data_IF_594324440663
#
_entry.id   IF_594324440663
#
_cell.length_a   1.000
_cell.length_b   1.000
_cell.length_c   1.000
_cell.angle_alpha   90.00
_cell.angle_beta   90.00
_cell.angle_gamma   90.00
#
_symmetry.space_group_name_H-M   'P 1'
#
loop_
_entity.id
_entity.type
_entity.pdbx_description
1 polymer ?
#
# COMPACT_ATOMS: atom_id res chain seq x y z
N UNK A 1 -6.88 22.96 31.43
CA UNK A 1 -6.61 23.61 30.22
C UNK A 1 -7.86 23.32 29.58
N UNK A 2 -8.11 24.72 28.81
CA UNK A 2 -9.65 24.57 27.52
C UNK A 2 -8.99 23.80 26.57
N UNK A 3 -9.93 22.64 26.31
CA UNK A 3 -9.74 21.95 24.91
C UNK A 3 -8.94 22.81 23.37
N UNK A 4 -9.42 23.71 23.30
CA UNK A 4 -9.29 25.26 22.59
C UNK A 4 -7.75 25.33 22.71
N UNK A 5 -7.32 25.75 23.88
CA UNK A 5 -5.97 25.96 23.97
C UNK A 5 -4.70 24.73 23.89
N UNK A 6 -5.22 23.60 23.99
CA UNK A 6 -4.70 22.38 23.71
C UNK A 6 -4.52 22.16 22.36
N UNK A 7 -5.39 22.24 21.34
CA UNK A 7 -5.87 22.22 20.04
C UNK A 7 -4.23 23.53 19.21
N UNK A 8 -4.49 24.19 19.77
CA UNK A 8 -3.96 25.45 19.55
C UNK A 8 -2.26 25.09 19.33
N UNK A 9 -1.83 25.00 20.95
CA UNK A 9 -0.55 23.98 21.55
C UNK A 9 0.03 23.34 20.34
N UNK A 10 -0.86 22.14 20.51
CA UNK A 10 -0.31 20.79 19.26
C UNK A 10 -0.36 21.23 17.89
N UNK A 11 -1.00 22.28 17.55
CA UNK A 11 -0.73 22.86 15.86
C UNK A 11 0.58 23.91 15.87
N UNK A 12 0.55 24.27 17.15
CA UNK A 12 1.65 25.39 17.39
C UNK A 12 3.12 24.58 16.84
N UNK A 13 3.37 23.03 18.01
CA UNK A 13 4.05 22.08 18.18
C UNK A 13 4.97 21.38 17.00
N UNK A 14 3.00 21.05 16.27
CA UNK A 14 3.92 20.58 14.55
C UNK A 14 4.51 21.49 14.07
N UNK A 15 4.04 22.97 13.81
CA UNK A 15 4.71 23.60 13.27
C UNK A 15 6.02 24.21 13.52
N UNK A 16 6.37 23.71 14.95
CA UNK A 16 7.71 24.18 15.36
C UNK A 16 8.58 22.73 14.89
N UNK A 17 8.00 21.84 14.66
CA UNK A 17 8.99 20.51 14.42
C UNK A 17 8.90 20.31 13.31
N UNK A 18 8.65 21.09 12.04
CA UNK A 18 7.57 20.75 10.86
C UNK A 18 9.11 20.86 9.66
N UNK A 19 10.26 21.20 10.22
CA UNK A 19 11.31 21.28 9.80
C UNK A 19 12.10 20.02 9.51
N UNK A 20 12.29 19.24 11.33
CA UNK A 20 12.51 18.23 11.17
C UNK A 20 12.08 17.04 10.81
N UNK A 21 10.97 16.81 10.55
CA UNK A 21 10.22 16.22 10.45
C UNK A 21 10.24 16.02 8.49
N UNK A 22 10.50 16.95 7.70
CA UNK A 22 11.16 17.14 6.38
C UNK A 22 12.13 16.81 6.22
N UNK A 23 13.27 17.14 7.16
CA UNK A 23 14.71 16.59 7.20
C UNK A 23 14.73 14.99 6.96
N UNK A 24 13.98 14.22 8.31
CA UNK A 24 13.58 13.05 8.57
C UNK A 24 12.91 12.28 6.84
N UNK A 25 12.52 13.07 6.91
CA UNK A 25 11.82 12.34 5.10
C UNK A 25 12.33 12.10 3.84
N UNK A 26 13.36 13.51 3.77
CA UNK A 26 14.19 13.17 3.34
C UNK A 26 15.11 12.09 3.52
N UNK A 27 15.70 12.14 4.40
CA UNK A 27 16.62 11.01 5.07
C UNK A 27 16.31 9.63 4.35
N UNK A 28 15.23 9.05 4.68
CA UNK A 28 14.34 8.34 4.29
C UNK A 28 13.98 8.19 2.94
N UNK A 29 13.85 9.15 2.19
CA UNK A 29 13.53 8.52 0.95
C UNK A 29 15.23 8.56 -0.12
N UNK A 30 16.20 8.63 0.76
CA UNK A 30 17.29 8.27 0.26
C UNK A 30 17.71 6.99 0.37
N UNK A 31 16.94 6.00 0.83
CA UNK A 31 16.96 4.43 0.72
C UNK A 31 16.11 4.12 -0.27
N UNK A 32 16.97 3.08 -1.14
CA UNK A 32 16.07 2.80 -2.23
C UNK A 32 15.57 1.41 -2.16
N UNK A 33 14.39 1.42 -0.77
CA UNK A 33 13.88 0.52 -0.41
C UNK A 33 12.88 -0.28 -0.99
N UNK A 34 13.48 -0.90 -2.41
CA UNK A 34 12.72 -2.00 -2.98
C UNK A 34 12.37 -3.24 -2.48
N UNK A 35 11.36 -3.69 -3.24
CA UNK A 35 11.27 -5.16 -2.18
C UNK A 35 12.51 -5.80 -2.49
N UNK A 36 12.66 -6.42 -1.36
CA UNK A 36 13.54 -7.24 -0.63
C UNK A 36 15.17 -6.63 -0.05
N UNK A 37 15.31 -5.48 -0.43
CA UNK A 37 16.69 -4.06 -0.20
C UNK A 37 15.71 -3.36 1.12
N UNK A 38 14.59 -3.22 1.67
CA UNK A 38 14.39 -2.58 2.63
C UNK A 38 14.99 -2.91 3.82
N UNK A 39 16.17 -3.50 4.07
CA UNK A 39 16.59 -3.52 5.25
C UNK A 39 17.53 -2.21 6.16
N UNK A 40 17.92 -1.40 5.23
CA UNK A 40 18.32 -0.20 5.50
C UNK A 40 17.92 0.85 5.94
N UNK A 41 16.75 0.76 5.26
CA UNK A 41 15.19 1.69 5.83
C UNK A 41 15.03 1.83 7.19
N UNK A 42 14.56 0.12 7.37
CA UNK A 42 14.01 -0.16 8.88
C UNK A 42 14.98 -0.14 9.91
N UNK A 43 16.54 -0.29 9.56
CA UNK A 43 17.24 -0.17 10.68
C UNK A 43 17.31 1.41 10.95
N UNK A 44 17.27 2.43 9.84
CA UNK A 44 17.09 3.58 10.10
C UNK A 44 15.25 4.18 11.01
N UNK A 45 14.57 2.70 10.69
CA UNK A 45 13.23 3.21 11.48
C UNK A 45 13.39 2.71 12.78
N UNK A 46 14.36 1.45 12.89
CA UNK A 46 14.43 1.26 13.84
C UNK A 46 14.91 1.95 15.48
N UNK A 47 16.36 2.22 14.74
CA UNK A 47 17.02 2.98 15.46
C UNK A 47 16.42 4.48 15.79
N UNK A 48 15.44 5.53 14.99
CA UNK A 48 14.88 6.67 15.12
C UNK A 48 13.79 6.49 15.82
N UNK A 49 13.15 4.93 16.23
CA UNK A 49 12.58 4.52 17.30
C UNK A 49 12.61 4.42 18.61
N UNK A 50 13.84 3.71 18.56
CA UNK A 50 14.64 3.56 19.56
C UNK A 50 15.30 4.68 20.58
N UNK A 51 16.06 5.61 19.96
CA UNK A 51 15.91 6.81 20.25
C UNK A 51 15.07 7.36 21.02
N UNK A 52 14.01 7.47 20.55
CA UNK A 52 12.47 8.20 21.36
C UNK A 52 12.12 7.28 22.00
N UNK A 53 12.46 5.73 22.73
CA UNK A 53 12.31 5.45 23.71
C UNK A 53 11.41 4.34 23.93
N UNK A 54 11.12 4.11 22.35
CA UNK A 54 9.81 3.29 22.01
C UNK A 54 10.56 1.54 22.51
N UNK A 55 9.57 0.66 22.96
CA UNK A 55 9.96 -0.57 23.46
C UNK A 55 10.12 -1.30 21.53
N UNK A 56 11.27 -1.38 21.35
CA UNK A 56 11.40 -2.27 19.90
C UNK A 56 11.24 -3.49 19.68
N UNK A 57 10.70 -4.03 18.54
CA UNK A 57 10.18 -5.54 18.20
C UNK A 57 10.47 -5.73 16.28
N UNK A 58 11.81 -5.93 16.21
CA UNK A 58 12.05 -6.62 14.88
C UNK A 58 12.00 -7.80 14.75
N UNK A 59 11.31 -8.05 13.66
CA UNK A 59 11.39 -9.44 13.01
C UNK A 59 12.13 -9.83 11.51
N UNK A 60 12.23 -10.71 10.55
CA UNK A 60 11.78 -11.00 9.53
C UNK A 60 10.96 -12.02 9.40
N UNK A 61 9.62 -11.95 8.28
CA UNK A 61 8.43 -12.31 8.25
C UNK A 61 9.07 -14.02 7.69
N UNK A 62 8.29 -14.88 8.82
CA UNK A 62 7.81 -16.43 8.23
C UNK A 62 6.95 -16.63 7.62
N UNK A 63 7.01 -17.30 6.76
CA UNK A 63 6.13 -17.30 5.37
C UNK A 63 5.06 -18.68 6.03
N UNK A 64 5.53 -19.15 6.63
CA UNK A 64 4.88 -20.40 7.93
C UNK A 64 3.92 -20.26 8.22
N UNK A 65 4.25 -18.96 9.41
CA UNK A 65 3.55 -18.27 10.42
C UNK A 65 2.29 -17.58 10.52
N UNK A 66 2.31 -17.29 8.61
CA UNK A 66 1.15 -16.76 7.66
C UNK A 66 0.70 -17.01 6.58
N UNK A 67 0.77 -17.84 6.35
CA UNK A 67 0.51 -19.27 4.99
C UNK A 67 -0.74 -19.47 5.23
N UNK A 68 -1.43 -19.76 6.13
CA UNK A 68 -2.30 -20.59 6.69
C UNK A 68 -3.55 -19.55 6.57
N UNK A 69 -3.22 -18.36 6.72
CA UNK A 69 -4.55 -17.26 7.11
C UNK A 69 -5.26 -16.60 6.02
N UNK A 70 -6.62 -16.54 5.99
CA UNK A 70 -7.20 -16.48 4.87
C UNK A 70 -6.74 -14.89 4.10
N UNK A 71 -6.30 -13.70 4.79
CA UNK A 71 -5.38 -12.61 4.13
C UNK A 71 -4.18 -12.97 3.93
N UNK A 72 -3.54 -14.13 3.51
CA UNK A 72 -2.48 -14.39 3.22
C UNK A 72 -2.26 -14.26 1.45
N UNK A 73 -1.40 -13.31 0.99
CA UNK A 73 -1.29 -13.80 -0.31
C UNK A 73 0.13 -14.34 -0.34
N UNK A 74 0.22 -14.97 -2.03
CA UNK A 74 1.24 -16.00 -2.85
C UNK A 74 2.58 -15.27 -2.71
N UNK A 75 3.35 -15.98 -2.44
CA UNK A 75 5.13 -15.34 -2.38
C UNK A 75 5.60 -16.74 -3.18
N UNK A 76 7.12 -16.09 -4.04
CA UNK A 76 7.31 -16.56 -4.53
C UNK A 76 9.22 -15.85 -4.94
N UNK A 77 9.52 -14.97 -3.68
CA UNK A 77 10.63 -14.50 -3.44
C UNK A 77 11.45 -15.05 -2.31
N UNK A 78 12.19 -14.35 -1.96
CA UNK A 78 13.01 -14.85 -0.80
C UNK A 78 12.67 -13.82 0.72
N UNK A 79 12.42 -14.48 1.29
CA UNK A 79 11.77 -13.17 2.74
C UNK A 79 13.13 -13.32 3.22
N UNK A 80 14.01 -13.70 3.46
CA UNK A 80 15.32 -13.71 4.15
C UNK A 80 15.62 -12.12 4.46
N UNK A 81 15.02 -11.06 3.74
CA UNK A 81 15.16 -9.83 4.09
C UNK A 81 13.86 -8.77 4.47
N UNK A 82 12.77 -9.70 4.28
CA UNK A 82 11.30 -9.03 4.78
C UNK A 82 11.23 -8.95 6.24
N UNK A 83 11.78 -7.72 6.33
CA UNK A 83 11.69 -7.20 7.99
C UNK A 83 10.68 -6.57 8.77
N UNK A 84 10.34 -6.62 9.60
CA UNK A 84 9.04 -5.90 9.78
C UNK A 84 9.24 -5.20 11.47
N UNK A 85 9.47 -3.69 11.49
CA UNK A 85 9.76 -3.11 12.80
C UNK A 85 8.47 -2.34 13.58
N UNK A 86 8.25 -2.71 14.63
CA UNK A 86 7.33 -2.10 15.19
C UNK A 86 8.14 -1.12 16.92
N UNK A 87 7.82 -0.09 16.94
CA UNK A 87 8.15 0.62 17.95
C UNK A 87 6.56 0.91 18.78
N UNK A 88 6.31 0.18 20.70
CA UNK A 88 5.61 0.59 21.24
C UNK A 88 5.78 1.29 21.86
N UNK A 89 4.64 2.37 21.87
CA UNK A 89 4.47 3.06 23.27
C UNK A 89 3.32 2.96 24.33
N UNK A 90 4.03 2.80 25.22
CA UNK A 90 3.60 1.90 26.58
C UNK A 90 3.08 3.07 27.80
N UNK A 91 1.75 3.68 28.13
CA UNK A 91 1.46 4.75 29.34
C UNK A 91 1.86 4.56 30.58
N UNK A 92 2.06 5.49 31.57
CA UNK A 92 2.79 5.18 33.12
C UNK A 92 0.97 4.93 33.50
N UNK A 93 -0.25 5.40 32.87
CA UNK A 93 -1.18 4.43 33.66
C UNK A 93 -2.22 4.39 31.86
N UNK A 94 -2.33 3.04 31.69
CA UNK A 94 -3.14 2.91 30.72
C UNK A 94 -4.64 3.34 31.11
N UNK A 95 -5.31 4.27 30.12
CA UNK A 95 -6.25 4.76 30.35
C UNK A 95 -7.08 5.39 29.30
N UNK A 96 -6.62 5.41 28.34
CA UNK A 96 -7.26 5.63 26.52
C UNK A 96 -6.95 4.73 25.60
N UNK A 97 -7.59 4.27 24.98
CA UNK A 97 -7.49 3.81 23.88
C UNK A 97 -6.46 3.40 22.77
N UNK A 98 -5.75 2.47 22.93
CA UNK A 98 -4.94 1.90 21.65
C UNK A 98 -4.94 2.02 20.36
N UNK A 99 -3.72 2.72 20.16
CA UNK A 99 -3.78 3.13 18.11
C UNK A 99 -2.40 2.06 17.70
N UNK A 100 -3.21 1.71 16.57
CA UNK A 100 -1.84 1.17 15.21
C UNK A 100 -1.71 2.33 14.49
N UNK A 101 -0.54 2.97 14.33
CA UNK A 101 -0.40 3.65 13.21
C UNK A 101 0.83 3.07 12.29
N UNK A 102 0.19 2.26 11.59
CA UNK A 102 0.96 1.73 10.28
C UNK A 102 1.51 2.38 9.31
N UNK A 103 2.61 2.13 8.35
CA UNK A 103 3.21 2.19 7.04
C UNK A 103 4.17 1.68 6.76
N UNK A 104 3.96 1.76 5.42
CA UNK A 104 5.06 1.12 4.92
C UNK A 104 6.32 1.67 4.38
N UNK A 105 6.94 0.28 4.18
CA UNK A 105 8.56 1.31 4.03
C UNK A 105 8.87 1.17 2.83
N UNK A 106 8.73 -0.38 1.53
CA UNK A 106 9.21 -0.46 0.22
C UNK A 106 8.59 0.71 -0.86
N UNK A 107 9.15 0.25 -1.74
CA UNK A 107 9.12 1.64 -2.55
C UNK A 107 8.96 0.39 -4.00
N UNK A 108 8.01 1.16 -5.43
CA UNK A 108 7.99 0.60 -6.24
C UNK A 108 8.87 0.92 -7.29
N UNK A 109 9.65 0.19 -8.42
CA UNK A 109 10.66 0.47 -8.96
C UNK A 109 10.66 1.78 -9.77
N UNK A 110 11.72 2.43 -9.71
CA UNK A 110 11.76 3.47 -10.63
C UNK A 110 11.46 3.89 -11.58
N UNK A 111 11.86 2.79 -12.43
CA UNK A 111 11.65 2.66 -13.87
C UNK A 111 12.73 3.27 -14.56
N UNK A 112 13.01 3.81 -16.02
CA UNK A 112 14.11 4.42 -16.47
C UNK A 112 14.60 5.53 -16.21
N UNK A 113 15.29 5.78 -15.44
CA UNK A 113 16.43 6.90 -14.76
C UNK A 113 16.32 8.29 -15.49
N UNK A 114 16.23 7.82 -16.95
CA UNK A 114 16.32 8.84 -17.83
C UNK A 114 14.97 10.15 -17.88
N UNK A 115 14.17 9.15 -17.38
CA UNK A 115 12.50 9.68 -17.60
C UNK A 115 12.43 10.64 -16.29
N UNK A 116 13.26 10.81 -15.38
CA UNK A 116 13.04 11.52 -14.33
C UNK A 116 13.79 12.98 -14.62
N UNK A 117 13.32 14.33 -14.11
CA UNK A 117 14.10 15.36 -14.32
C UNK A 117 14.96 15.49 -13.18
N UNK A 118 15.26 14.14 -11.87
CA UNK A 118 16.56 14.38 -11.04
C UNK A 118 16.44 12.72 -10.77
N UNK A 119 17.34 12.71 -9.46
CA UNK A 119 17.69 11.21 -9.47
C UNK A 119 16.45 11.21 -7.96
N UNK A 120 15.83 9.95 -8.08
CA UNK A 120 14.49 9.57 -7.43
C UNK A 120 14.79 9.56 -6.19
N UNK A 121 16.07 9.14 -5.82
CA UNK A 121 16.57 8.68 -4.48
C UNK A 121 17.58 9.41 -3.94
N UNK A 122 17.35 10.84 -4.09
CA UNK A 122 18.06 12.23 -4.16
C UNK A 122 16.72 13.59 -4.01
N UNK A 123 16.21 13.34 -2.87
CA UNK A 123 15.02 14.34 -3.11
C UNK A 123 15.09 16.04 -2.88
N UNK A 124 14.32 16.61 -3.71
CA UNK A 124 14.38 18.06 -3.63
C UNK A 124 13.48 18.50 -3.12
N UNK A 125 12.87 20.01 -2.58
CA UNK A 125 12.21 20.17 -2.47
C UNK A 125 12.09 21.72 -3.78
N UNK A 126 10.94 21.94 -4.14
CA UNK A 126 10.63 23.06 -4.96
C UNK A 126 8.99 23.73 -4.34
N UNK A 127 9.15 24.85 -4.10
CA UNK A 127 7.66 25.09 -3.61
C UNK A 127 7.35 24.54 -2.62
N UNK A 128 5.94 24.48 -2.74
CA UNK A 128 5.16 23.32 -1.70
C UNK A 128 5.40 21.79 -2.59
N UNK A 129 6.53 21.02 -2.81
CA UNK A 129 6.62 20.19 -3.21
C UNK A 129 7.75 18.94 -3.17
N UNK A 130 7.70 18.31 -1.97
CA UNK A 130 9.01 16.74 -2.15
C UNK A 130 8.93 16.11 -3.19
N UNK A 131 10.25 15.96 -3.81
CA UNK A 131 9.83 15.38 -5.17
C UNK A 131 11.02 13.64 -4.49
N UNK A 132 10.59 12.85 -5.13
CA UNK A 132 11.36 11.64 -5.11
C UNK A 132 10.49 10.35 -4.84
N UNK A 133 10.99 9.27 -4.84
CA UNK A 133 10.42 7.71 -5.43
C UNK A 133 10.26 7.37 -3.80
N UNK A 134 8.74 7.16 -3.67
CA UNK A 134 8.69 7.11 -2.28
C UNK A 134 8.65 8.49 -1.34
N UNK A 135 8.80 9.96 -1.65
CA UNK A 135 8.07 10.51 -1.11
C UNK A 135 6.84 11.07 -0.80
N UNK A 136 5.56 10.62 -1.39
CA UNK A 136 4.32 10.61 -1.13
C UNK A 136 4.12 9.31 -0.79
N UNK A 137 4.45 7.75 -1.24
CA UNK A 137 4.44 6.95 -1.16
C UNK A 137 4.95 6.10 -0.70
N UNK A 138 5.11 5.82 0.52
CA UNK A 138 4.26 6.30 1.81
C UNK A 138 5.27 6.66 2.60
N UNK A 139 6.94 7.10 2.82
CA UNK A 139 7.58 7.40 3.25
C UNK A 139 6.83 9.28 4.75
N UNK A 140 6.58 9.92 3.55
CA UNK A 140 6.23 11.12 4.19
C UNK A 140 4.71 10.87 5.25
N UNK A 141 4.28 9.99 5.04
CA UNK A 141 3.13 9.21 5.49
C UNK A 141 3.60 8.58 7.14
N UNK A 142 4.53 8.10 7.09
CA UNK A 142 5.12 7.50 8.08
C UNK A 142 5.80 8.37 9.44
N UNK A 143 6.56 9.23 8.22
CA UNK A 143 7.06 10.58 9.14
C UNK A 143 5.99 11.12 9.78
N UNK A 144 4.68 11.66 9.46
CA UNK A 144 3.85 11.91 9.99
C UNK A 144 3.45 11.55 10.95
N UNK A 145 3.54 10.20 10.89
CA UNK A 145 3.00 9.33 12.21
C UNK A 145 3.73 9.40 13.31
N UNK A 146 5.24 9.46 12.81
CA UNK A 146 6.29 9.20 13.88
C UNK A 146 6.39 11.29 14.91
N UNK A 147 6.33 11.88 13.85
CA UNK A 147 5.90 13.69 14.08
C UNK A 147 4.77 13.99 14.67
N UNK A 148 3.81 13.24 14.74
CA UNK A 148 2.84 14.01 15.52
C UNK A 148 2.70 13.36 16.67
N UNK A 149 3.65 12.35 17.58
CA UNK A 149 3.71 11.94 18.66
C UNK A 149 5.07 12.88 19.02
N UNK A 150 5.90 13.16 18.53
CA UNK A 150 6.98 14.49 18.92
C UNK A 150 6.38 15.59 19.32
N UNK A 151 5.37 15.79 18.80
CA UNK A 151 4.60 17.48 18.59
C UNK A 151 3.79 17.24 20.07
N UNK A 152 3.44 15.67 20.49
CA UNK A 152 2.28 15.88 22.00
C UNK A 152 3.58 16.24 23.23
N UNK A 153 4.94 15.03 22.51
CA UNK A 153 6.40 15.20 23.59
C UNK A 153 6.70 16.57 23.93
N UNK A 154 6.73 17.26 22.76
CA UNK A 154 7.59 18.63 22.77
C UNK A 154 6.51 19.29 23.51
N UNK A 155 5.71 19.48 24.22
CA UNK A 155 4.47 20.12 24.92
C UNK A 155 4.56 19.55 26.11
N UNK A 156 4.80 18.34 26.77
CA UNK A 156 4.77 17.71 28.03
C UNK A 156 3.77 16.69 27.84
N UNK A 157 3.47 16.13 26.71
CA UNK A 157 2.44 15.24 26.76
C UNK A 157 2.86 13.98 26.11
N UNK A 158 2.26 12.75 26.23
CA UNK A 158 2.24 11.36 25.64
C UNK A 158 0.99 10.17 25.71
N UNK A 159 0.60 9.82 24.77
CA UNK A 159 -0.77 8.88 24.88
C UNK A 159 -1.14 8.37 26.10
N UNK A 160 -2.23 8.78 26.69
CA UNK A 160 -2.40 7.59 27.74
C UNK A 160 -3.18 6.20 27.20
N UNK A 161 -3.20 6.07 26.26
CA UNK A 161 -3.74 4.64 25.44
C UNK A 161 -2.00 4.05 24.64
N UNK A 162 -2.04 2.57 24.65
CA UNK A 162 -0.92 2.00 24.04
C UNK A 162 -1.05 2.70 22.87
N UNK A 163 0.43 2.57 22.31
CA UNK A 163 0.42 3.07 20.34
C UNK A 163 1.45 2.71 19.76
N UNK A 164 0.90 1.74 19.01
CA UNK A 164 1.94 0.75 17.85
C UNK A 164 2.58 1.70 17.00
N UNK A 165 3.82 2.03 16.50
CA UNK A 165 4.16 2.43 15.93
C UNK A 165 4.95 1.76 14.53
N UNK A 166 4.06 0.75 13.29
CA UNK A 166 4.47 -0.20 12.63
C UNK A 166 5.10 0.49 11.31
N UNK A 167 6.00 -0.10 11.18
CA UNK A 167 6.93 0.11 9.95
C UNK A 167 7.09 -0.64 9.02
N UNK A 168 6.12 -1.54 7.88
CA UNK A 168 6.41 -2.75 7.29
C UNK A 168 6.83 -2.74 5.89
N UNK A 169 7.11 -3.96 5.86
CA UNK A 169 7.24 -4.17 4.29
C UNK A 169 6.28 -4.82 3.30
N UNK A 170 6.36 -5.02 2.01
CA UNK A 170 5.37 -5.49 1.21
C UNK A 170 4.04 -5.23 0.85
N UNK A 171 4.01 -4.39 1.23
CA UNK A 171 2.27 -3.52 1.42
C UNK A 171 2.48 -3.34 -0.25
N UNK A 172 3.28 -2.93 -1.22
CA UNK A 172 3.77 -2.59 -3.00
C UNK A 172 3.50 -4.16 -3.45
N UNK A 173 3.17 -4.99 -2.39
CA UNK A 173 3.51 -6.69 -3.20
C UNK A 173 2.67 -7.14 -3.02
N UNK A 174 1.68 -7.78 -1.72
CA UNK A 174 1.54 -8.87 -0.91
C UNK A 174 0.49 -8.58 0.06
N UNK A 175 0.80 -7.18 1.03
CA UNK A 175 0.17 -7.25 2.51
C UNK A 175 0.83 -7.82 3.20
N UNK A 176 1.79 -8.91 3.04
CA UNK A 176 1.78 -9.83 4.18
C UNK A 176 3.03 -9.27 5.27
N UNK A 177 3.51 -7.91 4.92
CA UNK A 177 4.02 -7.50 6.56
C UNK A 177 2.94 -6.81 7.26
N UNK A 178 1.93 -5.98 6.93
CA UNK A 178 0.77 -5.64 8.09
C UNK A 178 0.00 -7.34 8.77
N UNK A 179 -0.28 -8.05 7.64
CA UNK A 179 -0.73 -9.35 7.75
C UNK A 179 0.22 -10.15 9.36
N UNK A 180 1.68 -9.63 8.67
CA UNK A 180 2.33 -10.39 10.03
C UNK A 180 2.52 -9.71 11.04
N UNK A 181 2.21 -8.35 11.31
CA UNK A 181 2.07 -8.05 13.12
C UNK A 181 0.79 -8.18 13.19
N UNK A 182 -0.30 -8.32 12.64
CA UNK A 182 -1.37 -8.77 13.11
C UNK A 182 -1.14 -10.69 13.65
N UNK A 183 -0.77 -11.23 12.83
CA UNK A 183 -0.35 -12.56 13.49
C UNK A 183 0.40 -12.57 14.44
N UNK A 184 1.27 -11.99 14.63
CA UNK A 184 2.06 -11.80 15.66
C UNK A 184 1.54 -10.95 17.10
N UNK A 185 0.12 -10.48 16.73
CA UNK A 185 -0.49 -10.14 18.19
C UNK A 185 -1.04 -8.64 17.97
N UNK A 186 -0.50 -7.69 17.19
CA UNK A 186 -0.68 -6.34 17.65
C UNK A 186 -1.83 -6.48 17.29
N UNK A 187 -2.31 -5.78 18.13
CA UNK A 187 -4.00 -5.34 18.04
C UNK A 187 -4.44 -3.91 18.61
N UNK A 188 -5.34 -3.05 18.50
CA UNK A 188 -6.06 -1.94 18.80
C UNK A 188 -7.07 -1.31 18.94
N UNK A 189 -7.49 -0.48 19.31
CA UNK A 189 -8.89 -0.28 19.04
C UNK A 189 -9.39 0.63 17.69
N UNK A 190 -8.16 0.90 17.54
CA UNK A 190 -8.21 2.05 15.76
C UNK A 190 -6.77 1.95 15.44
N UNK A 191 -6.86 1.85 13.89
CA UNK A 191 -5.83 2.25 12.97
C UNK A 191 -5.43 3.14 12.14
N UNK A 192 -4.57 4.08 12.09
CA UNK A 192 -4.48 5.08 10.83
C UNK A 192 -3.07 4.50 10.04
N UNK A 193 -3.57 4.61 8.80
CA UNK A 193 -2.40 4.85 7.58
C UNK A 193 -2.68 5.71 6.80
N UNK A 194 -1.50 6.54 7.04
CA UNK A 194 -0.98 7.97 6.23
C UNK A 194 -0.86 7.83 4.49
N UNK A 195 -1.53 6.81 4.08
CA UNK A 195 -1.34 6.72 2.52
C UNK A 195 -1.61 7.76 2.13
N UNK A 196 -0.98 8.31 0.45
CA UNK A 196 -1.34 9.61 -0.24
C UNK A 196 -2.57 9.74 -0.70
N UNK A 197 -4.08 9.93 -0.16
CA UNK A 197 -4.95 9.57 -0.49
C UNK A 197 -5.96 11.25 -0.34
N UNK A 198 -5.07 12.05 -0.77
CA UNK A 198 -5.77 13.35 -0.88
C UNK A 198 -6.53 14.30 -0.02
N UNK A 199 -5.94 14.27 1.12
CA UNK A 199 -6.31 15.19 2.18
C UNK A 199 -7.73 14.41 2.92
N UNK A 200 -7.96 13.32 2.03
CA UNK A 200 -9.55 12.47 2.23
C UNK A 200 -9.20 10.87 3.24
N UNK A 201 -10.54 10.92 3.36
CA UNK A 201 -10.93 9.57 4.34
C UNK A 201 -11.25 8.29 3.05
N UNK A 202 -10.41 6.95 3.37
CA UNK A 202 -10.74 6.02 2.19
C UNK A 202 -11.77 5.15 2.68
N UNK A 203 -13.07 5.49 1.89
CA UNK A 203 -14.36 4.93 2.41
C UNK A 203 -14.61 3.09 2.12
N UNK A 204 -13.61 2.97 0.30
CA UNK A 204 -13.88 1.61 0.37
C UNK A 204 -12.25 1.61 -0.62
N UNK A 205 -11.97 0.17 -0.66
CA UNK A 205 -11.23 -0.36 -2.12
C UNK A 205 -11.14 -1.26 -2.67
N UNK A 206 -10.49 -1.85 -4.07
CA UNK A 206 -10.64 -2.91 -4.78
C UNK A 206 -9.81 -3.72 -3.88
N UNK A 207 -9.97 -5.26 -4.29
CA UNK A 207 -9.35 -6.32 -3.87
C UNK A 207 -8.49 -6.00 -5.15
N UNK A 208 -7.46 -7.08 -5.46
CA UNK A 208 -6.00 -7.22 -6.58
C UNK A 208 -5.51 -8.71 -6.33
N UNK A 209 -5.77 -8.96 -7.47
CA UNK A 209 -4.77 -10.23 -7.78
C UNK A 209 -4.10 -10.27 -8.73
N UNK A 210 -2.79 -10.97 -8.78
CA UNK A 210 -1.74 -10.80 -9.34
C UNK A 210 -1.23 -12.33 -9.74
N UNK A 211 -0.94 -11.92 -11.08
CA UNK A 211 -0.51 -13.82 -11.61
C UNK A 211 0.49 -13.68 -13.26
N UNK A 212 1.17 -14.82 -13.09
CA UNK A 212 2.04 -14.76 -14.24
C UNK A 212 1.25 -15.94 -15.46
N UNK A 213 1.51 -15.27 -16.23
CA UNK A 213 0.95 -16.14 -17.54
C UNK A 213 2.25 -16.92 -18.43
N UNK A 214 2.85 -17.98 -18.20
CA UNK A 214 3.60 -18.21 -19.08
C UNK A 214 3.23 -19.43 -20.48
N UNK A 215 3.70 -18.89 -21.31
CA UNK A 215 3.10 -19.37 -22.62
C UNK A 215 4.36 -20.40 -23.48
N UNK A 216 4.37 -21.50 -23.85
CA UNK A 216 5.66 -21.88 -24.64
C UNK A 216 4.82 -22.36 -26.20
N UNK A 217 6.15 -22.20 -26.90
CA UNK A 217 6.39 -22.02 -28.48
C UNK A 217 6.69 -23.45 -29.03
N UNK A 218 6.57 -23.19 -30.27
CA UNK A 218 7.76 -24.05 -30.71
C UNK A 218 8.82 -23.58 -31.54
N UNK A 219 9.77 -23.14 -31.21
CA UNK A 219 11.34 -22.94 -31.79
C UNK A 219 11.07 -23.14 -33.28
N UNK A 220 11.32 -22.38 -34.61
CA UNK A 220 12.15 -22.91 -35.77
C UNK A 220 12.84 -21.87 -36.18
N UNK A 221 13.33 -21.55 -36.95
CA UNK A 221 14.43 -20.95 -38.20
C UNK A 221 13.05 -19.98 -38.57
N UNK A 222 13.26 -18.55 -38.96
CA UNK A 222 12.19 -18.08 -39.44
C UNK A 222 11.71 -18.45 -40.81
N UNK A 223 12.18 -18.87 -41.03
CA UNK A 223 12.07 -19.23 -42.63
C UNK A 223 11.49 -20.37 -42.67
N UNK A 224 11.23 -21.15 -41.40
CA UNK A 224 10.61 -22.29 -41.62
C UNK A 224 8.95 -21.89 -40.70
N UNK A 225 9.06 -20.27 -40.30
CA UNK A 225 8.20 -20.09 -39.57
C UNK A 225 6.55 -20.76 -39.22
N UNK A 226 5.91 -21.58 -40.40
CA UNK A 226 5.01 -21.87 -40.46
C UNK A 226 4.43 -23.30 -39.66
N UNK A 227 5.71 -23.95 -39.74
CA UNK A 227 6.29 -25.29 -38.84
C UNK A 227 6.81 -24.98 -37.28
N UNK A 228 6.31 -23.31 -36.86
CA UNK A 228 6.50 -23.32 -35.61
C UNK A 228 5.35 -22.90 -35.09
N UNK A 229 5.36 -22.26 -33.66
CA UNK A 229 4.68 -21.81 -33.04
C UNK A 229 5.15 -20.57 -31.79
N UNK A 230 4.74 -19.36 -32.20
CA UNK A 230 4.84 -17.77 -32.16
C UNK A 230 4.62 -17.76 -30.08
N UNK A 231 5.05 -17.99 -29.34
CA UNK A 231 4.91 -17.72 -27.92
C UNK A 231 4.45 -16.56 -27.68
N UNK A 232 5.35 -15.39 -28.61
CA UNK A 232 5.00 -14.44 -28.21
C UNK A 232 3.74 -13.65 -28.85
N UNK A 233 3.35 -14.40 -30.17
CA UNK A 233 1.93 -13.97 -30.67
C UNK A 233 0.56 -15.08 -30.07
N UNK A 234 0.91 -15.82 -29.44
CA UNK A 234 0.04 -16.59 -28.73
C UNK A 234 -0.38 -15.89 -27.37
N UNK A 235 0.35 -14.93 -26.75
CA UNK A 235 0.04 -14.28 -25.52
C UNK A 235 -1.32 -13.19 -26.22
N UNK A 236 -1.21 -12.43 -27.19
CA UNK A 236 -2.17 -11.39 -27.22
C UNK A 236 -3.38 -12.12 -27.92
N UNK A 237 -3.93 -13.28 -28.19
CA UNK A 237 -5.51 -13.61 -27.45
C UNK A 237 -5.82 -13.83 -26.30
N UNK A 238 -4.80 -14.41 -25.68
CA UNK A 238 -5.33 -14.23 -23.72
C UNK A 238 -5.71 -12.96 -22.91
N UNK A 239 -4.19 -12.05 -23.40
CA UNK A 239 -4.52 -10.82 -23.02
C UNK A 239 -5.49 -10.11 -23.23
N UNK A 240 -6.27 -10.15 -24.69
CA UNK A 240 -7.69 -9.48 -25.15
C UNK A 240 -8.83 -10.22 -24.45
N UNK A 241 -9.20 -11.39 -24.49
CA UNK A 241 -9.90 -12.10 -23.73
C UNK A 241 -9.71 -11.75 -21.95
N UNK A 242 -8.79 -11.72 -21.21
CA UNK A 242 -8.58 -10.72 -20.02
C UNK A 242 -9.32 -9.53 -19.93
N UNK A 243 -9.36 -8.49 -21.03
CA UNK A 243 -9.69 -7.31 -21.19
C UNK A 243 -11.32 -7.49 -21.58
N UNK A 244 -11.78 -8.27 -22.06
CA UNK A 244 -13.39 -8.79 -22.28
C UNK A 244 -13.56 -9.03 -21.32
N UNK A 245 -13.06 -9.76 -20.32
CA UNK A 245 -12.97 -10.20 -18.69
C UNK A 245 -13.02 -9.18 -17.61
N UNK A 246 -12.43 -8.26 -17.86
CA UNK A 246 -12.62 -6.49 -17.45
C UNK A 246 -13.77 -5.90 -17.10
N UNK A 247 -14.02 -5.84 -18.69
CA UNK A 247 -15.40 -4.93 -19.25
C UNK A 247 -16.55 -5.25 -18.85
N UNK A 248 -16.46 -6.84 -18.86
CA UNK A 248 -17.45 -8.00 -17.94
C UNK A 248 -17.80 -7.53 -16.42
N UNK A 249 -16.76 -7.61 -15.97
CA UNK A 249 -16.92 -7.14 -14.43
C UNK A 249 -17.32 -5.59 -14.19
N UNK A 250 -16.70 -5.11 -14.80
CA UNK A 250 -17.04 -3.42 -14.73
C UNK A 250 -18.96 -3.39 -14.86
N UNK A 251 -19.04 -4.40 -15.49
CA UNK A 251 -21.13 -3.92 -16.00
C UNK A 251 -21.44 -4.11 -14.52
N UNK A 252 -20.78 -4.88 -13.54
CA UNK A 252 -21.35 -5.36 -12.28
C UNK A 252 -21.33 -3.44 -11.52
N UNK A 253 -20.69 -3.09 -11.66
CA UNK A 253 -20.30 -1.83 -11.05
C UNK A 253 -21.41 -0.90 -9.65
N UNK A 254 -22.68 -1.36 -10.57
CA UNK A 254 -24.03 -0.72 -9.69
C UNK A 254 -24.79 -2.31 -8.52
N UNK A 255 -23.76 -2.90 -8.87
CA UNK A 255 -24.34 -3.94 -7.24
C UNK A 255 -23.48 -4.12 -6.53
N UNK A 256 -22.34 -2.66 -6.34
CA UNK A 256 -21.31 -2.74 -5.21
C UNK A 256 -21.00 -1.19 -4.59
N UNK A 257 -21.43 -0.93 -3.64
CA UNK A 257 -21.66 0.04 -2.72
C UNK A 257 -20.21 0.91 -2.95
N UNK A 258 -20.68 2.01 -3.04
CA UNK A 258 -19.90 3.33 -3.50
C UNK A 258 -18.80 3.14 -4.64
N UNK A 259 -19.03 2.08 -5.94
CA UNK A 259 -18.63 1.91 -6.49
C UNK A 259 -19.39 2.14 -7.96
N UNK A 260 -20.34 2.67 -7.52
CA UNK A 260 -21.62 2.59 -8.54
C UNK A 260 -21.39 3.35 -9.50
N UNK A 261 -20.71 5.03 -9.00
CA UNK A 261 -20.54 6.62 -9.48
C UNK A 261 -18.90 6.39 -10.37
N UNK A 262 -17.82 5.60 -10.21
CA UNK A 262 -16.62 5.31 -10.90
C UNK A 262 -16.83 4.66 -12.17
N UNK A 263 -15.85 5.24 -13.13
CA UNK A 263 -16.14 4.92 -14.43
C UNK A 263 -15.71 3.54 -14.59
N UNK A 264 -14.64 3.04 -14.15
CA UNK A 264 -13.74 1.95 -14.22
C UNK A 264 -12.97 1.69 -13.22
N UNK A 265 -14.04 1.12 -12.15
CA UNK A 265 -13.33 0.54 -11.19
C UNK A 265 -12.27 -0.81 -11.33
N UNK A 266 -12.94 -1.43 -11.97
CA UNK A 266 -11.86 -2.87 -12.06
C UNK A 266 -11.00 -2.44 -13.27
N UNK A 267 -9.68 -2.69 -13.30
CA UNK A 267 -8.58 -2.17 -13.62
C UNK A 267 -7.54 -3.66 -13.69
N UNK A 268 -7.78 -4.17 -15.51
CA UNK A 268 -6.40 -4.94 -15.51
C UNK A 268 -5.26 -4.46 -16.10
N UNK A 269 -4.49 -4.68 -16.08
CA UNK A 269 -2.91 -4.30 -15.74
C UNK A 269 -2.18 -5.23 -16.34
N UNK A 270 -1.37 -5.17 -18.01
CA UNK A 270 0.15 -6.62 -18.46
C UNK A 270 0.91 -4.84 -17.99
N UNK A 271 1.47 -5.36 -16.57
CA UNK A 271 2.59 -4.72 -16.05
C UNK A 271 4.29 -4.94 -16.59
N UNK A 272 4.24 -6.42 -16.97
CA UNK A 272 5.22 -6.85 -17.50
C UNK A 272 5.41 -7.61 -18.63
N UNK A 273 5.59 -7.65 -19.78
CA UNK A 273 5.96 -8.82 -20.60
C UNK A 273 7.49 -8.81 -21.16
N UNK A 274 7.90 -10.35 -21.74
CA UNK A 274 9.05 -10.85 -20.97
C UNK A 274 9.00 -12.35 -22.47
N UNK A 275 9.95 -12.06 -23.83
CA UNK A 275 9.45 -13.39 -24.45
C UNK A 275 10.47 -13.39 -25.56
N UNK A 276 11.08 -14.69 -26.63
CA UNK A 276 11.95 -14.41 -27.53
C UNK A 276 13.59 -14.15 -26.91
N UNK A 277 14.33 -14.57 -27.74
CA UNK A 277 15.59 -14.36 -27.63
C UNK A 277 16.41 -14.09 -28.77
N UNK A 278 15.83 -14.21 -30.09
CA UNK A 278 16.75 -14.00 -31.15
C UNK A 278 15.77 -13.55 -32.47
N UNK A 279 16.27 -12.43 -33.05
CA UNK A 279 14.71 -11.65 -34.25
C UNK A 279 14.52 -12.87 -35.36
N UNK A 280 15.76 -13.50 -36.02
CA UNK A 280 15.70 -14.73 -36.86
C UNK A 280 15.18 -16.18 -36.39
N UNK A 281 14.57 -16.43 -35.08
CA UNK A 281 13.42 -17.44 -34.39
C UNK A 281 12.62 -17.23 -33.65
N UNK A 282 11.72 -18.47 -33.99
CA UNK A 282 10.41 -18.29 -33.43
C UNK A 282 10.14 -18.50 -32.14
N UNK A 283 9.54 -17.45 -31.54
CA UNK A 283 10.35 -17.70 -30.00
C UNK A 283 9.71 -18.80 -29.24
N UNK A 284 10.30 -19.81 -28.47
CA UNK A 284 10.34 -20.07 -27.72
C UNK A 284 9.63 -20.73 -26.45
N UNK A 285 9.44 -19.21 -25.50
CA UNK A 285 8.55 -18.78 -24.46
C UNK A 285 8.35 -17.40 -24.80
N UNK A 286 6.66 -16.90 -23.82
CA UNK A 286 6.40 -15.77 -23.51
C UNK A 286 6.02 -15.76 -22.17
N UNK A 287 6.35 -15.19 -21.34
CA UNK A 287 5.53 -14.41 -19.95
C UNK A 287 5.02 -13.22 -19.65
N UNK A 288 3.88 -12.78 -19.24
CA UNK A 288 3.52 -11.97 -18.57
C UNK A 288 2.70 -11.55 -17.32
N UNK A 289 3.02 -10.62 -16.55
CA UNK A 289 2.88 -10.41 -15.50
C UNK A 289 1.74 -9.82 -15.44
N UNK A 290 0.46 -9.75 -14.48
CA UNK A 290 -0.65 -9.45 -14.64
C UNK A 290 -1.20 -8.47 -13.04
N UNK A 291 -1.86 -7.42 -13.26
CA UNK A 291 -2.86 -7.11 -12.09
C UNK A 291 -4.39 -7.19 -12.14
N UNK A 292 -4.94 -7.41 -11.39
CA UNK A 292 -6.45 -7.47 -11.97
C UNK A 292 -7.26 -7.14 -10.49
N UNK A 293 -8.36 -6.18 -10.70
CA UNK A 293 -8.89 -5.65 -9.50
C UNK A 293 -10.14 -6.66 -9.57
N UNK A 294 -10.70 -6.54 -8.19
CA UNK A 294 -12.06 -7.35 -7.53
C UNK A 294 -13.03 -6.39 -6.93
N UNK A 295 -14.09 -6.61 -7.11
CA UNK A 295 -14.89 -5.65 -6.16
C UNK A 295 -14.75 -6.42 -3.68
N UNK A 296 -14.48 -5.07 -3.17
CA UNK A 296 -15.13 -5.82 -2.04
C UNK A 296 -15.74 -6.85 -1.74
N UNK A 297 -15.72 -7.88 -1.47
CA UNK A 297 -16.77 -9.06 -0.68
C UNK A 297 -16.66 -10.06 -1.78
N UNK A 298 -16.22 -9.56 -2.71
CA UNK A 298 -15.77 -10.85 -3.93
C UNK A 298 -14.95 -11.82 -3.21
N UNK A 299 -14.51 -13.14 -3.69
CA UNK A 299 -13.99 -14.37 -3.02
C UNK A 299 -12.91 -13.99 -4.01
N UNK A 300 -11.90 -13.74 -3.58
CA UNK A 300 -9.87 -14.10 -4.65
C UNK A 300 -10.53 -15.50 -5.17
N UNK A 301 -10.98 -16.26 -4.44
CA UNK A 301 -10.42 -17.81 -5.01
C UNK A 301 -11.22 -18.04 -5.80
N UNK A 302 -12.44 -17.63 -6.13
CA UNK A 302 -13.41 -17.83 -6.99
C UNK A 302 -12.57 -16.95 -8.39
N UNK A 303 -12.84 -15.88 -8.12
CA UNK A 303 -12.29 -14.81 -9.29
C UNK A 303 -10.62 -15.38 -9.81
N UNK A 304 -9.73 -15.62 -8.69
CA UNK A 304 -9.07 -16.61 -10.06
C UNK A 304 -9.04 -17.63 -10.64
N UNK A 305 -10.56 -18.56 -10.09
CA UNK A 305 -10.84 -19.58 -11.18
C UNK A 305 -11.37 -19.04 -12.35
N UNK A 306 -12.35 -18.06 -12.51
CA UNK A 306 -12.89 -17.23 -13.75
C UNK A 306 -11.70 -16.88 -14.23
N UNK A 307 -10.63 -16.13 -13.55
CA UNK A 307 -9.47 -15.54 -14.76
C UNK A 307 -8.70 -16.89 -15.59
N UNK A 308 -8.81 -17.94 -14.46
CA UNK A 308 -8.09 -19.26 -15.43
C UNK A 308 -9.10 -19.45 -16.64
N UNK A 309 -10.54 -19.56 -16.38
CA UNK A 309 -11.26 -19.95 -17.44
C UNK A 309 -11.47 -19.33 -18.25
N UNK A 310 -11.22 -18.04 -17.94
CA UNK A 310 -10.77 -17.23 -19.21
C UNK A 310 -9.84 -17.16 -19.57
N UNK A 311 -8.67 -17.66 -19.47
CA UNK A 311 -7.13 -18.06 -20.19
C UNK A 311 -7.58 -19.39 -21.03
N UNK A 312 -8.31 -20.54 -20.47
CA UNK A 312 -8.26 -21.73 -20.80
C UNK A 312 -9.47 -21.52 -22.35
N UNK A 313 -10.53 -20.63 -22.11
CA UNK A 313 -11.41 -20.55 -23.05
C UNK A 313 -11.01 -19.58 -24.41
N UNK A 314 -9.93 -18.43 -24.03
CA UNK A 314 -8.93 -18.08 -25.16
C UNK A 314 -8.17 -19.25 -25.82
N UNK A 315 -7.97 -20.02 -24.95
CA UNK A 315 -6.37 -21.34 -25.56
C UNK A 315 -7.12 -21.87 -26.54
N UNK A 316 -8.75 -22.48 -26.09
CA UNK A 316 -9.15 -23.25 -26.90
C UNK A 316 -9.81 -23.31 -28.12
N UNK A 317 -9.24 -21.87 -28.65
CA UNK A 317 -9.76 -21.34 -30.29
C UNK A 317 -8.37 -21.48 -30.90
N UNK A 318 -7.08 -22.35 -30.25
CA UNK A 318 -5.54 -22.91 -30.98
C UNK A 318 -5.38 -23.66 -30.50
N UNK A 319 -5.67 -24.62 -31.77
CA UNK A 319 -5.09 -26.37 -31.31
C UNK A 319 -3.60 -26.97 -30.83
N UNK A 320 -3.08 -25.64 -31.15
CA UNK A 320 -1.64 -25.63 -30.39
C UNK A 320 -2.02 -25.17 -28.66
N UNK A 321 -2.66 -24.46 -28.58
CA UNK A 321 -2.73 -23.99 -26.92
C UNK A 321 -3.26 -25.21 -26.07
N UNK A 322 -4.37 -25.62 -27.37
CA UNK A 322 -5.63 -26.49 -26.18
C UNK A 322 -4.29 -27.72 -25.51
N UNK A 323 -3.19 -27.92 -26.76
CA UNK A 323 -2.52 -29.34 -26.35
C UNK A 323 -1.51 -28.91 -25.57
N UNK A 324 -1.04 -28.00 -25.68
CA UNK A 324 0.07 -27.22 -24.81
C UNK A 324 -0.71 -25.85 -23.82
N UNK A 325 -1.34 -26.03 -23.03
CA UNK A 325 -2.49 -24.94 -22.18
C UNK A 325 -0.72 -24.02 -21.71
N UNK A 326 -1.24 -22.81 -21.51
CA UNK A 326 -0.57 -21.35 -20.74
C UNK A 326 -0.80 -22.11 -18.82
N UNK A 327 0.22 -21.74 -18.58
CA UNK A 327 0.93 -21.87 -17.53
C UNK A 327 -0.02 -20.66 -16.05
N UNK A 328 -0.59 -20.64 -15.19
CA UNK A 328 -0.91 -19.80 -14.69
C UNK A 328 -0.16 -19.67 -12.85
N UNK A 329 0.69 -18.64 -12.87
CA UNK A 329 1.03 -18.67 -11.48
C UNK A 329 0.97 -17.62 -10.64
N UNK A 330 0.04 -17.64 -9.48
CA UNK A 330 0.04 -16.55 -8.65
C UNK A 330 0.66 -16.55 -7.71
N UNK A 331 1.60 -14.57 -7.87
CA UNK A 331 2.60 -14.28 -7.85
C UNK A 331 2.93 -13.17 -7.04
N UNK A 332 1.93 -12.63 -5.95
CA UNK A 332 1.73 -11.53 -5.24
C UNK A 332 0.10 -10.86 -4.88
N UNK A 333 -0.26 -10.26 -4.71
CA UNK A 333 -1.40 -10.00 -4.31
C UNK A 333 -2.34 -11.06 -5.00
N UNK A 334 -3.03 -11.27 -3.34
CA UNK A 334 -4.30 -12.50 -3.60
C UNK A 334 -5.49 -11.84 -2.66
N UNK A 335 -5.79 -11.12 -2.86
CA UNK A 335 -6.39 -9.92 -1.62
C UNK A 335 -7.95 -9.45 -1.52
N UNK A 336 -8.58 -9.53 -0.52
CA UNK A 336 -9.98 -8.62 -0.88
C UNK A 336 -9.86 -7.06 -0.81
N UNK A 337 -11.03 -6.96 -1.62
CA UNK A 337 -11.06 -4.92 -1.04
C UNK A 337 -11.39 -5.22 -0.08
N UNK A 338 -12.12 -3.89 0.57
CA UNK A 338 -12.57 -4.04 1.96
C UNK A 338 -13.71 -2.34 1.75
N UNK A 339 -14.79 -2.51 2.54
CA UNK A 339 -15.58 -1.12 2.87
C UNK A 339 -15.44 -1.08 4.61
N UNK A 340 -14.86 0.50 4.60
CA UNK A 340 -15.13 1.14 5.87
C UNK A 340 -16.26 1.28 6.16
N UNK A 341 -16.76 0.80 7.24
CA UNK A 341 -18.77 0.91 7.63
C UNK A 341 -18.74 2.82 8.63
N UNK A 342 -19.18 3.25 7.72
CA UNK A 342 -19.69 4.71 8.36
C UNK A 342 -19.44 4.69 9.97
N UNK A 343 -19.23 5.95 10.92
CA UNK A 343 -19.86 6.47 11.84
C UNK A 343 -19.24 5.70 12.34
N UNK A 344 -18.24 5.29 12.65
CA UNK A 344 -17.23 4.80 13.55
C UNK A 344 -16.59 5.87 14.58
N UNK A 345 -16.58 5.64 15.99
CA UNK A 345 -15.89 6.66 16.51
C UNK A 345 -14.61 7.03 16.51
N UNK A 346 -13.98 5.93 16.06
CA UNK A 346 -12.49 6.84 15.38
C UNK A 346 -13.06 7.44 13.62
N UNK A 347 -14.01 7.52 13.17
CA UNK A 347 -14.04 8.42 11.75
C UNK A 347 -14.39 10.06 12.51
N UNK A 348 -15.50 9.74 13.89
CA UNK A 348 -15.81 10.65 14.04
C UNK A 348 -14.99 11.99 14.76
N UNK A 349 -14.00 10.76 15.76
CA UNK A 349 -12.53 11.79 16.08
C UNK A 349 -11.55 12.33 14.83
N UNK A 350 -11.69 11.52 13.90
CA UNK A 350 -10.59 12.36 12.39
C UNK A 350 -11.07 13.47 11.79
N UNK A 351 -12.41 13.08 12.13
CA UNK A 351 -13.32 14.27 11.59
C UNK A 351 -12.81 15.39 11.93
N UNK A 352 -13.30 15.72 13.80
CA UNK A 352 -12.83 17.01 15.00
C UNK A 352 -11.93 17.64 14.22
N UNK A 353 -10.29 16.13 14.48
CA UNK A 353 -9.66 16.16 13.92
C UNK A 353 -8.97 17.00 12.93
N UNK A 354 -9.36 16.63 11.71
CA UNK A 354 -9.19 17.18 10.64
C UNK A 354 -9.85 18.69 10.22
N UNK A 355 -11.19 19.04 10.41
CA UNK A 355 -11.66 20.34 10.58
C UNK A 355 -10.99 21.24 11.78
N UNK A 356 -10.20 20.90 12.46
CA UNK A 356 -9.74 21.60 13.30
C UNK A 356 -7.73 21.84 12.56
N UNK A 357 -7.06 21.41 11.67
CA UNK A 357 -6.08 21.29 11.35
C UNK A 357 -6.20 21.97 10.19
N UNK A 358 -7.49 21.57 9.12
CA UNK A 358 -7.78 22.45 8.08
C UNK A 358 -8.81 23.92 7.93
N UNK A 359 -9.87 23.76 8.94
CA UNK A 359 -10.79 24.70 8.79
C UNK A 359 -11.85 24.22 7.96
N UNK A 360 -12.48 22.99 7.39
CA UNK A 360 -12.67 22.50 6.70
C UNK A 360 -13.63 20.79 6.95
N UNK A 361 -14.64 20.61 6.78
CA UNK A 361 -15.17 18.70 6.96
C UNK A 361 -14.31 17.63 6.42
N UNK A 362 -13.87 17.25 7.08
CA UNK A 362 -13.29 15.58 6.25
C UNK A 362 -14.39 15.14 5.06
N UNK A 363 -13.51 14.85 3.68
CA UNK A 363 -14.27 14.56 2.57
C UNK A 363 -13.80 12.96 2.56
N UNK A 364 -14.89 12.09 2.08
CA UNK A 364 -14.26 10.61 1.81
C UNK A 364 -13.94 10.61 0.32
N UNK A 365 -13.36 9.29 0.00
CA UNK A 365 -13.21 8.91 -1.31
C UNK A 365 -13.27 7.18 -1.77
N UNK A 366 -13.31 6.75 -2.79
CA UNK A 366 -12.95 5.36 -2.83
C UNK A 366 -11.55 4.97 -3.96
N UNK A 367 -10.93 3.79 -3.41
CA UNK A 367 -9.65 4.23 -4.51
C UNK A 367 -10.10 3.09 -5.16
N UNK A 368 -9.31 2.43 -6.29
CA UNK A 368 -9.18 1.08 -7.06
C UNK A 368 -8.17 0.72 -6.69
N UNK A 369 -7.08 1.11 -6.32
CA UNK A 369 -6.06 0.10 -4.96
C UNK A 369 -5.83 -0.30 -4.53
N UNK A 370 -5.06 -1.47 -3.54
CA UNK A 370 -4.92 -1.99 -2.92
C UNK A 370 -4.18 -1.09 -1.47
N UNK A 371 -4.97 -1.72 -0.38
CA UNK A 371 -4.18 -0.93 0.96
C UNK A 371 -4.30 -2.14 1.99
N UNK A 372 -3.03 -1.80 2.80
CA UNK A 372 -3.15 -2.48 4.17
C UNK A 372 -4.24 -2.99 5.39
N UNK A 373 -5.15 -1.55 4.73
CA UNK A 373 -6.14 -1.15 5.78
C UNK A 373 -7.13 -2.62 5.26
N UNK A 374 -7.18 -3.72 4.57
CA UNK A 374 -7.91 -4.27 4.31
C UNK A 374 -7.52 -5.74 5.97
N UNK A 375 -6.43 -5.71 6.29
CA UNK A 375 -5.79 -6.71 7.19
C UNK A 375 -6.92 -6.39 8.49
N UNK A 376 -6.88 -5.00 8.72
CA UNK A 376 -7.42 -4.58 10.14
C UNK A 376 -8.98 -4.81 9.77
N UNK A 377 -9.16 -4.20 8.84
CA UNK A 377 -11.07 -4.06 8.71
C UNK A 377 -11.71 -5.23 8.80
N UNK A 378 -10.76 -6.44 8.07
CA UNK A 378 -11.49 -7.92 7.66
C UNK A 378 -11.24 -9.01 8.49
N UNK A 379 -9.74 -8.86 9.31
CA UNK A 379 -9.32 -10.01 10.02
C UNK A 379 -9.35 -9.59 11.58
N UNK A 380 -9.57 -7.94 11.62
CA UNK A 380 -9.15 -7.80 13.40
C UNK A 380 -10.40 -6.71 13.74
N UNK A 381 -11.69 -6.51 13.18
CA UNK A 381 -13.02 -5.53 13.51
C UNK A 381 -12.13 -4.82 13.92
N UNK A 382 -11.23 -3.85 13.11
CA UNK A 382 -10.34 -2.79 13.46
C UNK A 382 -10.73 -1.54 12.72
N UNK A 383 -11.63 -0.44 12.62
CA UNK A 383 -12.11 0.57 12.10
C UNK A 383 -10.39 0.94 11.88
N UNK A 384 -9.74 1.05 10.75
CA UNK A 384 -8.58 1.53 10.34
C UNK A 384 -9.10 2.61 8.86
N UNK A 385 -8.07 3.83 9.37
CA UNK A 385 -8.73 4.93 8.67
C UNK A 385 -7.41 5.35 7.60
N UNK A 386 -7.60 4.84 6.53
CA UNK A 386 -7.01 5.13 5.33
C UNK A 386 -6.82 7.02 5.09
N UNK A 387 -5.84 7.99 5.57
CA UNK A 387 -5.99 9.32 5.33
C UNK A 387 -4.52 9.76 5.71
N UNK A 388 -4.32 10.59 4.33
CA UNK A 388 -2.60 11.09 4.53
C UNK A 388 -2.59 11.80 3.59
N UNK A 389 -1.70 12.58 2.83
CA UNK A 389 -1.31 13.54 1.69
C UNK A 389 -1.37 13.63 0.69
N UNK A 390 -1.66 14.84 0.57
CA UNK A 390 -1.92 14.87 -1.13
C UNK A 390 -0.26 15.22 -2.09
N UNK A 391 -0.72 14.02 -2.84
CA UNK A 391 0.18 13.64 -3.43
C UNK A 391 0.00 14.08 -5.36
N UNK A 392 1.00 13.81 -5.90
CA UNK A 392 1.06 13.58 -7.70
C UNK A 392 1.70 12.18 -8.41
N UNK A 393 1.87 11.74 -9.04
CA UNK A 393 2.59 10.90 -9.40
C UNK A 393 2.56 9.60 -8.99
N UNK A 394 2.24 9.14 -8.09
CA UNK A 394 2.64 7.75 -7.20
C UNK A 394 2.76 7.10 -8.15
N UNK A 395 3.60 6.15 -8.26
CA UNK A 395 4.25 4.70 -9.04
C UNK A 395 4.88 5.78 -10.51
N UNK A 396 4.64 6.93 -10.42
CA UNK A 396 5.02 7.52 -11.97
C UNK A 396 7.09 8.31 -11.65
N UNK A 397 6.66 8.95 -12.74
CA UNK A 397 8.11 9.52 -12.64
C UNK A 397 7.72 11.32 -11.98
N UNK A 398 8.87 11.66 -11.64
CA UNK A 398 8.53 12.37 -10.29
C UNK A 398 7.77 13.08 -9.29
N UNK A 399 7.07 11.78 -8.92
CA UNK A 399 7.09 11.28 -7.65
C UNK A 399 6.74 12.77 -6.53
N UNK A 400 5.56 13.34 -6.39
CA UNK A 400 5.98 14.01 -5.24
C UNK A 400 4.85 14.47 -4.33
N UNK A 401 4.96 14.95 -2.87
CA UNK A 401 4.30 15.19 -2.13
C UNK A 401 3.70 16.81 -1.45
N UNK A 402 2.86 17.18 -0.96
CA UNK A 402 2.55 18.60 -1.20
C UNK A 402 2.99 18.84 0.66
N UNK A 403 3.92 19.49 0.90
CA UNK A 403 4.17 20.14 2.18
C UNK A 403 3.67 20.55 2.99
N UNK A 404 2.58 21.13 2.50
CA UNK A 404 1.16 21.96 3.33
C UNK A 404 0.54 20.84 3.85
N UNK A 405 0.29 19.70 2.67
CA UNK A 405 -0.76 18.99 3.33
C UNK A 405 -0.02 17.82 4.16
N UNK A 406 1.51 17.68 3.92
CA UNK A 406 2.23 16.80 5.19
C UNK A 406 1.67 17.19 6.52
N UNK A 407 2.16 18.58 6.60
CA UNK A 407 1.95 19.24 8.24
C UNK A 407 0.59 19.22 8.48
N UNK A 408 -0.65 19.76 7.76
CA UNK A 408 -1.77 19.49 7.86
C UNK A 408 -2.39 17.89 8.32
N UNK A 409 -1.58 16.87 7.67
CA UNK A 409 -1.94 15.14 8.04
C UNK A 409 -1.18 15.17 9.37
N UNK A 410 0.21 15.46 9.87
CA UNK A 410 0.96 15.34 10.83
C UNK A 410 -0.28 16.09 11.96
N UNK A 411 -0.42 17.16 11.78
CA UNK A 411 -1.61 17.94 13.09
C UNK A 411 -3.17 16.98 13.15
N UNK A 412 -3.36 16.67 12.29
CA UNK A 412 -4.58 16.07 12.27
C UNK A 412 -4.25 14.58 13.48
N UNK A 413 -3.19 13.96 12.58
CA UNK A 413 -2.75 12.45 13.66
C UNK A 413 -2.58 13.22 14.80
N UNK A 414 -1.83 14.37 15.38
CA UNK A 414 -1.43 14.37 16.72
C UNK A 414 -2.90 15.10 17.60
N UNK A 415 -4.04 15.69 16.88
CA UNK A 415 -4.91 15.83 17.43
C UNK A 415 -6.26 14.51 18.02
N UNK A 416 -6.13 13.71 16.86
CA UNK A 416 -6.81 12.30 16.40
C UNK A 416 -5.86 11.37 17.86
N UNK A 417 -5.01 11.65 17.64
CA UNK A 417 -4.27 11.03 19.47
C UNK A 417 -4.69 11.36 20.47
N UNK A 418 -4.56 12.55 20.54
CA UNK A 418 -4.66 13.49 21.55
C UNK A 418 -6.02 13.18 21.98
N UNK A 419 -7.12 13.54 21.58
CA UNK A 419 -8.61 12.73 21.41
C UNK A 419 -8.83 11.38 21.45
N UNK A 420 -8.12 10.32 20.85
CA UNK A 420 -8.62 9.12 20.81
C UNK A 420 -8.02 8.54 21.75
N UNK A 421 -6.45 8.83 22.43
CA UNK A 421 -5.60 7.71 23.47
C UNK A 421 -6.60 8.77 24.76
N UNK A 422 -6.32 9.54 24.98
CA UNK A 422 -6.08 10.82 25.77
C UNK A 422 -4.48 11.08 26.07
N UNK A 423 -4.59 12.31 26.73
CA UNK A 423 -3.32 12.52 26.75
C UNK A 423 -2.61 12.54 29.12
N UNK A 424 -1.16 12.25 28.99
CA UNK A 424 -1.06 11.74 30.04
C UNK A 424 -0.19 12.83 30.36
N UNK A 425 0.55 13.49 31.20
CA UNK A 425 2.26 14.15 30.93
C UNK A 425 3.14 13.03 31.90
N UNK A 426 4.10 14.22 30.87
CA UNK A 426 5.35 13.11 30.89
C UNK A 426 6.27 13.30 32.30
#
# INVERSE_FOLDING_TARGET
MTELKLTEEILAAVSSGFEQQLNFTKELVRFPSLRGLESEAQNFIYQALSDRGYKMDRWTINVKDIESHPGFSPVNVDYSNAINVVGTHTPNIESGKSLILNAHIDVVPEGPLNMWKGNPYNPTIEGDWMYGRGAADMKAGLAANIFALDALRSIGYQPAGKVFLQSVVEEECTGNGALSCLVRGYRADAAIIPEPEDDKLIRANTGVLWFKVKVQGVPVHVREAASGQNAIEACFPIISALRELEEKWNLEKKQHRYFEDLDHPINFNVGKIEGGDWASSVPASCTFDCRMAIYPGWNPKEKALEIEECIRGASSRSVFLTNNPPEVEWNGFFAEGYVLEEGSEAEMVLGRAHMNAYNKPLETMVTPGYLDARVFVLYDDCPCLVYGPYSENIHGFDERVSLSSIKKITSSIALFIADWCGLEKI
#
